data_IF_723773354126
#
_entry.id   IF_723773354126
#
_cell.length_a   1.000
_cell.length_b   1.000
_cell.length_c   1.000
_cell.angle_alpha   90.00
_cell.angle_beta   90.00
_cell.angle_gamma   90.00
#
_symmetry.space_group_name_H-M   'P 1'
#
loop_
_entity.id
_entity.type
_entity.pdbx_description
1 polymer ?
#
# COMPACT_ATOMS: atom_id res chain seq x y z
N UNK A 1 6.61 18.83 15.84
CA UNK A 1 6.09 17.74 16.82
C UNK A 1 4.44 17.27 16.84
N UNK A 2 3.36 18.44 16.68
CA UNK A 2 1.73 17.84 16.65
C UNK A 2 1.72 17.08 15.47
N UNK A 3 2.11 17.55 13.83
CA UNK A 3 1.92 16.76 12.88
C UNK A 3 2.59 15.32 13.10
N UNK A 4 3.82 15.34 13.65
CA UNK A 4 4.26 13.88 13.85
C UNK A 4 3.42 12.74 14.66
N UNK A 5 2.82 13.45 15.33
CA UNK A 5 2.01 12.93 16.65
C UNK A 5 0.79 12.03 15.67
N UNK A 6 0.28 12.79 15.10
CA UNK A 6 -1.32 12.53 14.27
C UNK A 6 -0.90 11.64 13.19
N UNK A 7 -0.11 11.09 12.68
CA UNK A 7 0.59 10.60 11.66
C UNK A 7 1.05 9.09 12.26
N UNK A 8 1.54 9.29 13.04
CA UNK A 8 1.41 7.82 14.10
C UNK A 8 0.32 7.23 14.46
N UNK A 9 -0.46 7.83 15.20
CA UNK A 9 -1.81 7.81 15.56
C UNK A 9 -2.96 6.85 14.22
N UNK A 10 -2.53 7.63 13.47
CA UNK A 10 -3.51 7.49 12.27
C UNK A 10 -2.68 5.59 11.74
N UNK A 11 -1.62 5.73 11.58
CA UNK A 11 -0.72 4.23 11.36
C UNK A 11 -1.24 3.56 12.39
N UNK A 12 -1.43 3.25 13.84
CA UNK A 12 -1.61 2.32 15.07
C UNK A 12 -2.77 2.38 14.19
N UNK A 13 -4.48 3.26 14.18
CA UNK A 13 -5.16 2.97 13.56
C UNK A 13 -5.64 1.65 12.70
N UNK A 14 -5.24 2.27 11.57
CA UNK A 14 -4.89 1.17 10.03
C UNK A 14 -4.58 -0.15 10.67
N UNK A 15 -3.35 -0.37 11.63
CA UNK A 15 -3.04 -1.72 11.98
C UNK A 15 -4.14 -2.89 13.01
N UNK A 16 -4.64 -1.70 13.42
CA UNK A 16 -5.52 -2.33 14.11
C UNK A 16 -6.97 -2.91 13.67
N UNK A 17 -7.33 -1.51 12.72
CA UNK A 17 -8.23 -2.30 11.96
C UNK A 17 -8.30 -3.47 11.07
N UNK A 18 -6.55 -3.72 10.51
CA UNK A 18 -6.74 -4.86 9.69
C UNK A 18 -6.53 -6.22 10.74
N UNK A 19 -6.06 -5.68 11.72
CA UNK A 19 -6.29 -6.55 12.76
C UNK A 19 -7.34 -7.15 13.06
N UNK A 20 -8.13 -6.67 13.56
CA UNK A 20 -9.56 -6.69 13.35
C UNK A 20 -10.42 -7.21 12.48
N UNK A 21 -10.15 -7.13 11.14
CA UNK A 21 -10.83 -8.05 10.05
C UNK A 21 -10.04 -8.91 10.10
N UNK A 22 -8.94 -9.34 9.95
CA UNK A 22 -8.45 -10.80 9.71
C UNK A 22 -9.01 -11.64 11.25
N UNK A 23 -9.00 -11.08 12.49
CA UNK A 23 -9.90 -11.46 13.37
C UNK A 23 -11.06 -11.81 13.10
N UNK A 24 -12.05 -11.46 12.73
CA UNK A 24 -13.44 -11.49 12.18
C UNK A 24 -13.27 -12.52 11.25
N UNK A 25 -12.50 -12.65 10.55
CA UNK A 25 -12.45 -13.53 9.35
C UNK A 25 -12.09 -14.86 9.73
N UNK A 26 -11.44 -14.83 10.40
CA UNK A 26 -10.97 -16.40 10.97
C UNK A 26 -11.67 -16.98 12.04
N UNK A 27 -12.69 -15.94 13.23
CA UNK A 27 -14.05 -16.38 13.59
C UNK A 27 -15.10 -16.80 12.60
N UNK A 28 -15.21 -16.69 11.31
CA UNK A 28 -16.22 -16.42 10.55
C UNK A 28 -16.31 -18.08 9.73
N UNK A 29 -15.19 -18.51 9.47
CA UNK A 29 -14.33 -19.65 8.79
C UNK A 29 -14.65 -20.69 9.86
N UNK A 30 -13.96 -20.48 11.31
CA UNK A 30 -14.59 -21.37 12.14
C UNK A 30 -15.95 -21.66 12.54
N UNK A 31 -16.46 -20.60 12.55
CA UNK A 31 -17.91 -20.78 12.86
C UNK A 31 -18.53 -21.36 11.35
N UNK A 32 -18.55 -21.38 10.84
CA UNK A 32 -19.12 -22.52 9.57
C UNK A 32 -18.37 -24.29 9.67
N UNK A 33 -17.38 -24.24 10.30
CA UNK A 33 -16.76 -25.76 10.60
C UNK A 33 -17.45 -25.96 11.47
N UNK A 34 -17.90 -24.94 12.62
CA UNK A 34 -19.22 -25.81 13.84
C UNK A 34 -20.50 -25.98 13.36
N UNK A 35 -20.80 -25.55 12.10
CA UNK A 35 -22.32 -25.42 12.26
C UNK A 35 -23.32 -26.70 12.07
N UNK A 36 -22.23 -27.56 11.71
CA UNK A 36 -22.56 -29.12 11.72
C UNK A 36 -22.16 -29.75 12.77
N UNK A 37 -22.15 -29.31 13.86
CA UNK A 37 -21.96 -29.89 15.39
C UNK A 37 -22.93 -30.74 15.86
N UNK A 38 -24.27 -29.93 15.97
CA UNK A 38 -25.04 -30.18 16.81
C UNK A 38 -25.60 -31.33 16.10
N UNK A 39 -25.88 -31.46 15.03
CA UNK A 39 -26.24 -33.17 14.15
C UNK A 39 -25.22 -34.22 14.46
N UNK A 40 -23.99 -33.74 14.43
CA UNK A 40 -23.10 -34.51 15.15
C UNK A 40 -23.31 -34.79 16.67
N UNK A 41 -23.13 -34.01 17.74
CA UNK A 41 -23.86 -34.56 19.23
C UNK A 41 -25.03 -35.01 19.46
N UNK A 42 -26.13 -35.14 18.04
CA UNK A 42 -27.04 -35.81 18.44
C UNK A 42 -27.46 -37.10 17.83
N UNK A 43 -26.56 -37.57 16.88
CA UNK A 43 -25.95 -38.94 16.42
C UNK A 43 -25.50 -39.35 17.26
N UNK A 44 -24.11 -38.98 18.00
CA UNK A 44 -23.04 -39.40 19.19
C UNK A 44 -24.17 -39.66 20.40
N UNK A 45 -25.58 -39.03 20.51
CA UNK A 45 -26.07 -39.64 21.95
C UNK A 45 -26.84 -40.67 22.33
N UNK A 46 -27.55 -40.15 20.10
CA UNK A 46 -28.32 -41.74 20.44
C UNK A 46 -27.36 -43.27 20.02
N UNK A 47 -26.10 -43.11 19.42
CA UNK A 47 -25.38 -44.06 19.58
C UNK A 47 -24.71 -45.04 20.48
N UNK A 48 -24.62 -43.61 21.58
CA UNK A 48 -24.04 -44.02 22.68
C UNK A 48 -25.45 -44.54 23.45
N UNK A 49 -26.33 -44.18 23.55
CA UNK A 49 -27.70 -44.98 24.41
C UNK A 49 -27.97 -46.33 23.50
N UNK A 50 -27.79 -46.56 22.52
CA UNK A 50 -27.99 -47.92 21.34
C UNK A 50 -26.16 -48.62 22.14
N UNK A 51 -25.51 -48.12 22.26
CA UNK A 51 -24.16 -48.71 22.36
C UNK A 51 -24.74 -49.37 24.02
N UNK A 52 -24.77 -48.58 24.50
CA UNK A 52 -25.60 -49.04 26.42
C UNK A 52 -26.56 -49.88 26.41
N UNK A 53 -27.62 -50.16 26.16
CA UNK A 53 -28.54 -50.71 25.89
C UNK A 53 -27.60 -52.31 24.77
N UNK A 54 -27.40 -52.42 24.44
CA UNK A 54 -26.43 -53.65 23.17
C UNK A 54 -25.73 -54.35 24.30
N UNK A 55 -24.93 -53.23 24.59
CA UNK A 55 -24.17 -54.05 25.79
C UNK A 55 -24.60 -54.82 27.22
N UNK A 56 -26.07 -54.14 27.48
CA UNK A 56 -26.88 -55.31 28.96
C UNK A 56 -27.82 -56.13 27.89
N UNK A 57 -27.65 -56.35 26.37
CA UNK A 57 -28.33 -57.36 25.85
C UNK A 57 -26.97 -58.37 25.93
N UNK A 58 -26.14 -57.72 25.48
CA UNK A 58 -24.68 -58.83 25.51
C UNK A 58 -24.49 -59.53 26.59
N UNK A 59 -24.85 -58.81 27.64
CA UNK A 59 -24.33 -59.22 29.06
C UNK A 59 -25.49 -60.37 29.39
N UNK A 60 -26.91 -60.10 29.27
CA UNK A 60 -27.83 -60.94 29.24
C UNK A 60 -27.94 -61.98 28.47
N UNK A 61 -27.75 -62.00 27.41
CA UNK A 61 -27.35 -63.29 26.07
C UNK A 61 -26.57 -64.01 26.70
N UNK A 62 -24.97 -63.67 27.17
CA UNK A 62 -24.18 -64.17 28.20
C UNK A 62 -24.49 -65.54 29.05
N UNK A 63 -25.00 -64.64 30.01
CA UNK A 63 -25.93 -64.88 31.06
C UNK A 63 -26.99 -66.39 30.91
N UNK A 64 -27.42 -66.26 29.51
CA UNK A 64 -28.28 -67.27 29.48
C UNK A 64 -27.74 -68.30 28.60
N UNK A 65 -26.50 -67.82 27.81
CA UNK A 65 -25.91 -69.19 27.42
C UNK A 65 -25.24 -70.04 28.44
N UNK A 66 -24.17 -69.47 29.61
CA UNK A 66 -24.01 -70.24 30.46
C UNK A 66 -25.16 -70.94 31.45
N UNK A 67 -26.05 -70.55 31.64
CA UNK A 67 -27.77 -71.59 32.05
C UNK A 67 -27.83 -72.26 31.49
N UNK A 68 -27.77 -72.48 29.64
CA UNK A 68 -27.86 -73.29 28.90
C UNK A 68 -26.92 -74.13 28.47
N UNK A 69 -25.77 -73.90 29.20
CA UNK A 69 -24.78 -74.90 28.69
C UNK A 69 -24.85 -75.54 30.63
N UNK A 70 -24.89 -74.73 31.38
CA UNK A 70 -24.76 -76.11 32.61
C UNK A 70 -26.08 -76.69 32.15
N UNK A 71 -27.43 -76.38 31.76
CA UNK A 71 -28.42 -77.18 31.65
C UNK A 71 -28.33 -78.34 30.64
N UNK A 72 -27.50 -78.23 29.72
CA UNK A 72 -26.99 -79.38 28.94
C UNK A 72 -26.19 -80.33 29.53
N UNK A 73 -25.05 -79.66 29.95
CA UNK A 73 -24.26 -80.39 31.30
C UNK A 73 -24.98 -81.44 32.11
N UNK A 74 -25.80 -81.04 32.72
CA UNK A 74 -26.97 -81.74 33.76
C UNK A 74 -27.52 -83.22 32.83
N UNK A 75 -28.01 -82.46 31.73
CA UNK A 75 -28.55 -83.78 31.08
C UNK A 75 -27.83 -84.76 30.29
N UNK A 76 -26.67 -84.48 29.92
CA UNK A 76 -26.15 -85.47 29.15
C UNK A 76 -24.82 -86.46 30.30
N UNK A 77 -25.63 -86.00 31.54
CA UNK A 77 -25.16 -86.96 32.32
C UNK A 77 -25.29 -88.85 32.33
N UNK A 78 -25.03 -89.67 31.91
CA UNK A 78 -25.63 -91.07 31.35
C UNK A 78 -25.84 -91.88 32.86
N UNK A 79 -24.80 -91.35 33.99
CA UNK A 79 -24.99 -92.59 35.25
C UNK A 79 -25.90 -91.49 36.10
N UNK A 80 -26.48 -90.69 36.13
CA UNK A 80 -27.09 -90.05 36.34
C UNK A 80 -28.45 -90.17 36.16
N UNK A 81 -29.57 -90.66 36.36
CA UNK A 81 -31.09 -91.08 35.67
C UNK A 81 -31.71 -89.67 35.98
N UNK A 82 -31.95 -89.35 37.61
CA UNK A 82 -32.77 -88.38 37.79
C UNK A 82 -32.28 -87.01 37.67
N UNK A 83 -33.13 -86.51 37.12
CA UNK A 83 -33.09 -84.46 36.67
C UNK A 83 -32.42 -84.40 38.22
N UNK A 84 -31.35 -83.31 37.50
CA UNK A 84 -31.23 -82.91 39.12
C UNK A 84 -31.81 -81.21 39.51
N UNK A 85 -32.77 -81.14 38.85
CA UNK A 85 -33.78 -80.02 39.32
C UNK A 85 -34.81 -80.30 40.02
N UNK A 86 -35.39 -81.62 39.68
CA UNK A 86 -36.57 -82.07 39.82
C UNK A 86 -36.83 -83.60 39.99
N UNK A 87 -35.46 -84.04 40.61
CA UNK A 87 -35.30 -85.80 40.90
C UNK A 87 -35.81 -86.29 40.35
N UNK A 88 -36.70 -86.57 39.13
CA UNK A 88 -37.54 -86.74 38.30
C UNK A 88 -36.49 -88.07 37.49
N UNK A 89 -37.11 -89.29 37.62
CA UNK A 89 -36.09 -90.29 36.45
C UNK A 89 -36.60 -89.89 34.96
N UNK A 90 -35.46 -89.48 34.08
CA UNK A 90 -35.38 -89.05 32.59
C UNK A 90 -35.58 -89.90 31.58
N UNK A 91 -36.58 -90.97 31.33
CA UNK A 91 -36.41 -91.53 30.47
C UNK A 91 -35.16 -91.61 29.04
N UNK A 92 -34.30 -91.76 28.16
CA UNK A 92 -33.59 -91.99 27.17
C UNK A 92 -33.80 -91.23 26.83
N UNK A 93 -35.04 -91.36 26.02
CA UNK A 93 -35.23 -90.67 24.92
C UNK A 93 -36.14 -89.38 25.40
N UNK A 94 -36.48 -88.76 26.50
CA UNK A 94 -36.36 -87.67 27.02
C UNK A 94 -35.11 -86.98 27.14
N UNK A 95 -34.01 -87.79 27.58
CA UNK A 95 -32.71 -87.00 27.37
C UNK A 95 -32.20 -86.86 25.99
N UNK A 96 -32.30 -87.56 25.26
CA UNK A 96 -31.79 -87.40 24.19
C UNK A 96 -32.25 -85.92 23.66
N UNK A 97 -33.98 -85.80 23.34
CA UNK A 97 -34.68 -84.71 23.21
C UNK A 97 -34.50 -83.76 23.81
N UNK A 98 -34.28 -83.09 25.07
CA UNK A 98 -33.69 -81.98 26.13
C UNK A 98 -31.95 -81.88 25.55
N UNK A 99 -31.28 -82.93 25.19
CA UNK A 99 -29.98 -82.27 24.75
C UNK A 99 -29.70 -81.99 23.63
N UNK A 100 -30.71 -82.67 22.47
CA UNK A 100 -30.65 -81.88 21.08
C UNK A 100 -31.13 -80.18 21.60
N UNK A 101 -32.50 -79.97 21.99
CA UNK A 101 -32.95 -78.37 22.10
C UNK A 101 -32.21 -77.88 22.85
N UNK A 102 -31.48 -78.48 23.95
CA UNK A 102 -30.20 -77.16 24.51
C UNK A 102 -28.86 -77.17 23.31
N UNK A 103 -28.79 -77.84 22.76
CA UNK A 103 -28.14 -77.69 21.53
C UNK A 103 -28.15 -76.70 21.02
N UNK A 104 -29.48 -76.78 20.10
CA UNK A 104 -30.43 -75.75 18.96
C UNK A 104 -30.56 -74.19 19.53
N UNK A 105 -31.01 -74.42 20.87
CA UNK A 105 -31.08 -73.06 21.57
C UNK A 105 -29.26 -72.44 21.65
N UNK A 106 -28.19 -73.29 22.08
CA UNK A 106 -27.27 -72.73 22.36
C UNK A 106 -26.12 -71.80 21.03
N UNK A 107 -27.04 -73.15 20.09
CA UNK A 107 -25.91 -72.36 18.30
C UNK A 107 -26.85 -71.46 18.01
N UNK A 108 -27.92 -71.35 18.14
CA UNK A 108 -29.15 -70.15 17.66
C UNK A 108 -28.30 -68.80 18.70
N UNK A 109 -28.75 -69.06 19.92
CA UNK A 109 -28.20 -67.77 21.27
C UNK A 109 -26.46 -67.07 20.93
N UNK A 110 -26.02 -68.82 20.65
CA UNK A 110 -24.60 -68.19 19.98
C UNK A 110 -24.39 -67.26 18.89
N UNK A 111 -24.94 -67.38 18.17
CA UNK A 111 -24.82 -66.58 16.40
C UNK A 111 -25.35 -65.73 16.88
N UNK A 112 -26.41 -65.11 17.85
CA UNK A 112 -26.79 -63.79 17.91
C UNK A 112 -26.11 -63.02 18.85
N UNK A 113 -25.69 -63.72 19.87
CA UNK A 113 -24.40 -62.98 20.69
C UNK A 113 -23.18 -62.42 20.12
N UNK A 114 -22.82 -63.56 19.24
CA UNK A 114 -21.29 -63.13 18.10
C UNK A 114 -21.53 -61.91 17.32
N UNK A 115 -22.69 -61.88 16.73
CA UNK A 115 -23.20 -60.78 15.85
C UNK A 115 -23.66 -59.73 16.72
N UNK A 116 -23.86 -59.34 17.77
CA UNK A 116 -23.83 -58.28 18.82
C UNK A 116 -22.89 -58.19 19.19
N UNK A 117 -21.87 -58.73 19.21
CA UNK A 117 -19.94 -58.50 19.93
C UNK A 117 -19.68 -57.72 18.94
N UNK A 118 -19.80 -57.98 17.46
CA UNK A 118 -19.17 -57.59 15.95
C UNK A 118 -19.63 -56.05 16.04
N UNK A 119 -21.58 -55.49 16.51
CA UNK A 119 -21.86 -54.28 16.22
C UNK A 119 -21.51 -53.78 17.74
N UNK A 120 -21.21 -53.96 18.36
CA UNK A 120 -20.78 -53.31 19.85
C UNK A 120 -19.35 -53.06 19.40
N UNK A 121 -18.73 -53.81 19.05
CA UNK A 121 -16.97 -53.09 18.58
C UNK A 121 -16.73 -52.44 17.86
N UNK A 122 -17.84 -52.56 16.26
CA UNK A 122 -17.97 -51.46 15.53
C UNK A 122 -18.52 -50.34 15.99
N UNK A 123 -19.90 -50.34 17.15
CA UNK A 123 -20.18 -48.99 17.24
C UNK A 123 -19.44 -48.36 18.51
N UNK A 124 -18.27 -49.09 19.51
CA UNK A 124 -17.23 -48.47 20.03
C UNK A 124 -16.51 -47.40 19.37
N UNK A 125 -16.06 -48.16 18.17
CA UNK A 125 -14.92 -47.60 17.35
C UNK A 125 -15.32 -46.10 16.76
N UNK A 126 -16.67 -46.33 16.24
CA UNK A 126 -17.42 -45.11 15.60
C UNK A 126 -17.68 -43.96 16.66
N UNK A 127 -18.39 -44.37 18.07
CA UNK A 127 -18.21 -43.29 18.90
C UNK A 127 -17.04 -42.50 19.26
N UNK A 128 -15.73 -43.68 19.33
CA UNK A 128 -14.40 -43.07 19.89
C UNK A 128 -14.30 -41.79 18.81
N UNK A 129 -14.21 -42.36 17.40
CA UNK A 129 -14.14 -41.16 16.64
C UNK A 129 -14.73 -40.19 16.59
N UNK A 130 -16.32 -40.05 17.14
CA UNK A 130 -17.40 -38.87 16.45
C UNK A 130 -16.91 -38.33 18.02
N UNK A 131 -16.43 -38.72 19.12
CA UNK A 131 -15.91 -38.08 20.28
C UNK A 131 -14.92 -37.39 20.16
N UNK A 132 -13.75 -37.59 19.41
CA UNK A 132 -12.47 -36.66 18.91
C UNK A 132 -12.96 -35.87 18.25
N UNK A 133 -14.11 -35.67 17.12
CA UNK A 133 -14.81 -35.06 16.12
C UNK A 133 -15.43 -33.28 17.08
N UNK A 134 -15.81 -34.25 18.18
CA UNK A 134 -16.91 -33.20 19.10
C UNK A 134 -15.80 -32.87 20.01
N UNK A 135 -14.29 -33.08 20.29
CA UNK A 135 -13.51 -32.33 21.52
C UNK A 135 -13.31 -31.46 20.48
N UNK A 136 -12.55 -31.69 19.24
CA UNK A 136 -11.89 -30.49 17.92
C UNK A 136 -12.90 -29.53 18.05
N UNK A 137 -14.16 -29.48 17.41
CA UNK A 137 -14.83 -28.77 17.73
C UNK A 137 -15.34 -27.84 18.49
N UNK A 138 -15.28 -28.81 19.93
CA UNK A 138 -15.27 -27.98 21.03
C UNK A 138 -14.26 -26.89 21.45
N UNK A 139 -13.14 -27.16 21.03
CA UNK A 139 -11.90 -26.21 21.34
C UNK A 139 -11.87 -25.20 19.83
N UNK A 140 -12.66 -25.69 18.88
CA UNK A 140 -12.64 -24.68 18.28
C UNK A 140 -13.50 -23.17 18.28
N UNK A 141 -14.71 -24.01 19.17
CA UNK A 141 -15.92 -22.98 19.86
C UNK A 141 -15.26 -21.95 20.96
N UNK A 142 -14.11 -22.94 21.96
CA UNK A 142 -13.60 -21.54 22.75
C UNK A 142 -12.56 -20.82 22.04
N UNK A 143 -11.77 -21.22 20.84
CA UNK A 143 -11.03 -19.76 19.86
C UNK A 143 -11.88 -19.46 19.31
N UNK A 144 -13.21 -19.36 18.85
CA UNK A 144 -14.29 -18.46 18.23
C UNK A 144 -14.59 -17.47 19.58
N UNK A 145 -14.65 -18.02 20.68
CA UNK A 145 -15.38 -17.24 22.11
C UNK A 145 -13.95 -16.20 22.07
N UNK A 146 -12.68 -16.80 21.83
CA UNK A 146 -11.48 -15.87 22.52
C UNK A 146 -11.81 -14.74 21.15
N UNK A 147 -11.33 -15.47 19.77
CA UNK A 147 -11.42 -14.14 18.87
C UNK A 147 -12.43 -13.30 18.66
N UNK A 148 -13.58 -13.75 19.20
CA UNK A 148 -14.49 -12.46 19.72
C UNK A 148 -14.61 -11.57 20.73
N UNK A 149 -13.58 -12.10 22.06
CA UNK A 149 -13.29 -11.32 22.85
C UNK A 149 -12.15 -10.35 22.40
N UNK A 150 -11.27 -10.84 21.68
CA UNK A 150 -10.42 -10.20 20.96
C UNK A 150 -10.74 -9.11 20.09
N UNK A 151 -11.73 -8.96 19.27
CA UNK A 151 -12.28 -8.49 18.33
C UNK A 151 -13.29 -7.65 19.10
N UNK A 152 -14.17 -7.78 19.88
CA UNK A 152 -14.43 -6.70 21.28
C UNK A 152 -13.69 -5.27 21.67
N UNK A 153 -12.20 -6.34 22.07
CA UNK A 153 -11.34 -5.31 22.47
C UNK A 153 -11.01 -4.70 21.63
N UNK A 154 -10.60 -5.31 20.40
CA UNK A 154 -9.93 -4.12 19.30
C UNK A 154 -10.46 -2.71 18.72
N UNK A 155 -12.01 -3.21 18.64
CA UNK A 155 -13.12 -2.32 18.23
C UNK A 155 -13.54 -1.05 19.64
N UNK A 156 -12.94 -1.41 21.12
CA UNK A 156 -12.96 -0.22 21.37
C UNK A 156 -11.90 0.49 22.18
N UNK A 157 -10.87 -0.53 21.41
CA UNK A 157 -9.70 0.41 21.48
C UNK A 157 -9.56 1.21 19.98
N UNK A 158 -10.33 0.63 19.03
CA UNK A 158 -10.24 1.90 17.73
C UNK A 158 -11.42 2.85 18.14
N UNK A 159 -12.35 2.96 18.67
CA UNK A 159 -13.24 3.93 18.94
C UNK A 159 -12.58 5.06 20.15
N UNK A 160 -11.78 4.45 20.81
CA UNK A 160 -11.14 5.44 22.05
C UNK A 160 -9.93 5.99 20.82
N UNK A 161 -9.17 5.74 19.97
CA UNK A 161 -7.93 6.22 19.31
C UNK A 161 -8.90 6.89 18.50
N UNK A 162 -10.07 6.47 17.82
CA UNK A 162 -10.94 7.63 16.91
C UNK A 162 -10.97 9.25 17.66
N UNK A 163 -11.50 9.16 18.79
CA UNK A 163 -12.22 9.94 19.65
C UNK A 163 -10.69 10.94 19.88
N UNK A 164 -9.45 10.53 20.27
CA UNK A 164 -8.89 11.16 20.44
C UNK A 164 -7.99 11.69 18.90
N UNK A 165 -7.81 11.17 18.36
CA UNK A 165 -7.66 11.76 16.52
C UNK A 165 -8.12 12.88 16.70
N UNK A 166 -9.61 12.82 16.99
CA UNK A 166 -11.07 14.03 16.85
C UNK A 166 -10.69 15.22 17.99
N UNK A 167 -9.94 14.86 19.20
CA UNK A 167 -10.07 15.87 19.81
C UNK A 167 -9.15 16.55 19.32
N UNK A 168 -7.79 15.71 18.93
CA UNK A 168 -6.37 16.27 18.73
C UNK A 168 -6.68 17.29 17.47
N UNK A 169 -7.46 16.78 16.24
CA UNK A 169 -7.57 17.69 15.19
C UNK A 169 -8.18 18.90 15.63
N UNK A 170 -9.53 18.89 16.55
CA UNK A 170 -10.33 20.19 17.72
C UNK A 170 -9.13 20.98 18.21
N UNK A 171 -8.19 20.75 18.84
CA UNK A 171 -7.28 21.45 19.47
C UNK A 171 -6.13 22.01 18.50
N UNK A 172 -5.49 21.05 17.43
CA UNK A 172 -4.73 22.40 16.17
C UNK A 172 -5.15 22.90 16.14
N UNK A 173 -6.44 23.11 15.84
CA UNK A 173 -7.59 24.24 14.71
C UNK A 173 -7.51 25.25 15.78
N UNK A 174 -7.80 25.01 16.69
CA UNK A 174 -8.04 25.96 17.70
C UNK A 174 -6.49 26.68 18.59
N UNK A 175 -5.33 25.89 18.52
CA UNK A 175 -4.06 26.53 17.99
C UNK A 175 -3.90 27.11 16.66
N UNK A 176 -3.96 26.61 15.70
CA UNK A 176 -3.85 27.46 14.63
C UNK A 176 -4.53 29.04 14.46
N UNK A 177 -6.00 28.92 14.90
CA UNK A 177 -6.18 30.43 14.94
C UNK A 177 -5.83 31.27 16.25
N UNK A 178 -5.31 30.83 17.20
CA UNK A 178 -4.72 31.40 18.48
C UNK A 178 -3.21 32.49 17.52
N UNK A 179 -2.81 31.36 16.73
CA UNK A 179 -1.50 31.53 16.27
C UNK A 179 -1.82 32.98 15.22
N UNK A 180 -2.60 32.36 14.23
CA UNK A 180 -3.37 33.56 13.25
C UNK A 180 -3.17 34.79 14.06
N UNK A 181 -4.40 34.60 15.51
CA UNK A 181 -4.17 35.96 16.09
C UNK A 181 -3.32 36.90 16.75
N UNK A 182 -2.03 36.10 17.05
CA UNK A 182 -1.12 36.29 17.91
C UNK A 182 -0.02 37.03 16.28
N UNK A 183 -0.03 36.31 15.38
CA UNK A 183 0.60 37.14 14.35
C UNK A 183 -0.04 38.46 14.02
N UNK A 184 -1.51 38.36 13.36
CA UNK A 184 -2.25 39.62 13.55
C UNK A 184 -1.94 40.74 14.37
N UNK A 185 -2.15 40.97 15.85
CA UNK A 185 -1.29 41.49 16.90
C UNK A 185 -0.12 41.68 16.58
N UNK A 186 0.87 41.15 16.37
CA UNK A 186 2.57 41.20 16.31
C UNK A 186 2.30 41.78 15.22
N UNK A 187 1.83 41.86 13.88
CA UNK A 187 2.27 42.84 12.84
C UNK A 187 1.89 44.23 12.83
N UNK A 188 0.39 44.44 13.81
CA UNK A 188 0.06 45.86 14.09
C UNK A 188 0.67 46.52 14.55
N UNK A 189 1.46 45.62 15.83
CA UNK A 189 2.37 46.27 16.82
C UNK A 189 3.77 46.36 15.71
N UNK A 190 4.26 45.39 14.59
CA UNK A 190 5.30 46.34 14.30
C UNK A 190 5.13 47.44 13.61
N UNK A 191 4.06 47.32 12.50
CA UNK A 191 3.67 48.60 11.82
C UNK A 191 3.23 49.86 12.61
N UNK A 192 2.73 50.01 13.93
CA UNK A 192 2.83 51.18 14.81
C UNK A 192 4.27 51.37 15.06
N UNK A 193 5.26 50.33 15.99
CA UNK A 193 6.63 50.84 16.23
C UNK A 193 7.70 51.36 14.63
N UNK A 194 7.24 50.87 13.71
CA UNK A 194 7.81 51.32 12.73
C UNK A 194 7.35 52.75 12.36
N UNK A 195 5.91 52.94 12.80
CA UNK A 195 5.43 54.47 12.27
C UNK A 195 6.21 55.65 13.56
N UNK A 196 6.35 55.05 14.80
CA UNK A 196 6.71 55.90 15.85
C UNK A 196 8.09 55.83 15.45
N UNK A 197 8.76 55.13 15.06
CA UNK A 197 10.40 55.33 14.96
C UNK A 197 10.45 56.10 13.61
N UNK A 198 9.65 56.40 12.82
CA UNK A 198 9.67 56.95 11.61
C UNK A 198 9.62 58.63 11.96
N UNK A 199 8.11 58.62 12.84
CA UNK A 199 7.98 59.95 13.42
C UNK A 199 9.37 60.47 14.44
N UNK A 200 9.63 59.94 15.47
CA UNK A 200 10.86 60.07 16.03
C UNK A 200 12.29 60.30 14.93
N UNK A 201 12.51 59.69 14.08
CA UNK A 201 13.24 60.07 12.65
C UNK A 201 13.06 61.43 12.48
N UNK A 202 11.69 62.09 11.86
CA UNK A 202 11.30 63.14 11.01
C UNK A 202 11.56 64.59 12.20
N UNK A 203 11.52 64.17 13.48
CA UNK A 203 11.40 65.02 14.65
C UNK A 203 12.92 65.21 14.59
N UNK A 204 13.94 64.45 14.60
CA UNK A 204 15.61 64.32 14.37
C UNK A 204 16.05 65.22 13.43
N UNK A 205 16.21 66.46 14.16
CA UNK A 205 16.83 67.83 12.97
C UNK A 205 17.76 67.52 12.69
N UNK A 206 19.26 66.42 13.23
CA UNK A 206 19.86 66.45 12.28
C UNK A 206 20.19 65.47 11.54
N UNK A 207 19.02 64.31 11.48
CA UNK A 207 18.29 63.10 10.17
C UNK A 207 17.89 64.24 9.14
N UNK A 208 16.67 65.57 9.50
CA UNK A 208 16.94 66.22 8.12
C UNK A 208 17.42 66.74 7.63
N UNK A 209 18.74 67.43 7.99
CA UNK A 209 19.79 67.84 7.77
C UNK A 209 20.38 67.36 6.39
N UNK A 210 20.29 65.75 7.15
CA UNK A 210 21.17 64.72 6.37
C UNK A 210 20.23 64.49 4.94
N UNK A 211 19.37 64.24 5.28
CA UNK A 211 18.06 63.89 4.48
C UNK A 211 17.89 64.86 3.32
N UNK A 212 18.04 66.35 3.20
CA UNK A 212 18.54 67.48 2.71
C UNK A 212 19.63 67.15 1.59
N UNK A 213 20.96 67.22 2.61
CA UNK A 213 22.30 66.96 1.80
C UNK A 213 21.69 65.68 0.74
N UNK A 214 21.09 64.94 1.23
CA UNK A 214 21.17 63.21 0.50
C UNK A 214 20.55 63.78 -0.71
N UNK A 215 19.25 64.53 -0.65
CA UNK A 215 18.35 65.22 -1.76
C UNK A 215 19.11 65.96 -2.38
N UNK A 216 19.95 67.05 -2.10
CA UNK A 216 20.65 68.15 -2.82
C UNK A 216 22.01 67.07 -3.67
N UNK A 217 22.71 66.14 -3.50
CA UNK A 217 23.52 65.32 -3.85
C UNK A 217 22.68 64.44 -4.83
N UNK A 218 21.53 64.13 -4.46
CA UNK A 218 20.66 63.00 -5.80
C UNK A 218 20.39 63.97 -7.12
N UNK A 219 20.06 65.14 -6.55
CA UNK A 219 19.97 66.36 -8.08
C UNK A 219 21.01 66.88 -8.38
N UNK A 220 22.61 66.77 -7.95
CA UNK A 220 23.73 66.92 -8.18
C UNK A 220 23.79 65.92 -8.98
N UNK A 221 23.87 64.63 -8.71
CA UNK A 221 24.31 63.40 -9.51
C UNK A 221 22.85 63.19 -10.95
N UNK A 222 21.72 63.34 -10.45
CA UNK A 222 20.93 63.65 -11.80
C UNK A 222 21.28 64.71 -13.13
N UNK A 223 21.70 65.69 -12.24
CA UNK A 223 22.54 66.83 -12.93
C UNK A 223 23.73 66.59 -13.98
N UNK A 224 24.70 65.75 -13.43
CA UNK A 224 25.96 65.03 -14.12
C UNK A 224 25.68 64.17 -14.99
N UNK A 225 24.24 63.14 -14.38
CA UNK A 225 24.31 62.30 -15.59
C UNK A 225 23.39 62.72 -16.77
N UNK A 226 22.39 64.14 -16.65
CA UNK A 226 22.26 64.67 -18.12
C UNK A 226 23.30 65.12 -18.41
N UNK A 227 24.69 65.26 -18.16
CA UNK A 227 26.00 65.91 -18.61
C UNK A 227 26.85 65.06 -19.35
N UNK A 228 26.75 63.67 -18.64
CA UNK A 228 26.94 62.64 -19.41
C UNK A 228 26.31 61.96 -21.16
N UNK A 229 25.21 62.50 -20.69
CA UNK A 229 24.65 62.38 -22.39
C UNK A 229 24.91 62.94 -23.19
N UNK A 230 25.06 64.21 -22.56
CA UNK A 230 25.72 65.48 -23.72
C UNK A 230 26.85 65.18 -24.00
N UNK A 231 27.62 64.93 -23.18
CA UNK A 231 29.24 64.09 -23.09
C UNK A 231 29.09 62.90 -24.56
N UNK A 232 28.01 61.91 -23.98
CA UNK A 232 27.94 61.07 -25.25
C UNK A 232 27.07 61.82 -26.53
N UNK A 233 26.61 62.68 -26.70
CA UNK A 233 26.43 63.33 -28.21
C UNK A 233 27.15 64.19 -28.56
N UNK A 234 28.60 64.76 -28.13
CA UNK A 234 29.28 65.58 -28.59
C UNK A 234 30.33 64.48 -28.70
N UNK A 235 30.46 63.17 -28.24
CA UNK A 235 31.20 62.34 -28.66
C UNK A 235 31.20 61.87 -30.00
N UNK A 236 29.81 61.45 -29.93
CA UNK A 236 29.15 61.19 -31.65
C UNK A 236 29.27 62.25 -32.90
N UNK A 237 29.12 63.34 -32.09
CA UNK A 237 29.26 64.46 -32.94
C UNK A 237 30.61 64.27 -33.56
N UNK A 238 31.75 63.88 -32.83
CA UNK A 238 33.35 64.02 -33.23
C UNK A 238 33.37 63.36 -34.06
N UNK A 239 33.06 61.86 -33.62
CA UNK A 239 32.79 60.50 -34.47
C UNK A 239 32.48 60.70 -36.04
N UNK A 240 31.66 61.09 -36.30
CA UNK A 240 30.83 62.15 -37.43
C UNK A 240 31.65 62.91 -38.32
N UNK A 241 32.29 63.81 -37.67
CA UNK A 241 33.22 64.97 -38.12
C UNK A 241 34.57 63.98 -38.43
N UNK A 242 35.21 63.39 -37.76
CA UNK A 242 36.66 62.50 -37.75
C UNK A 242 36.07 61.79 -39.32
N UNK A 243 35.02 60.98 -39.83
CA UNK A 243 34.91 60.39 -40.31
C UNK A 243 34.49 61.37 -41.53
N UNK A 244 33.91 62.26 -41.59
CA UNK A 244 34.17 63.68 -42.58
C UNK A 244 35.59 63.84 -43.05
N UNK A 245 36.16 64.27 -42.04
CA UNK A 245 37.72 64.36 -42.49
C UNK A 245 38.31 63.80 -43.31
N UNK A 246 38.09 61.92 -42.75
CA UNK A 246 38.58 60.98 -43.79
C UNK A 246 38.25 60.93 -44.83
N UNK A 247 37.00 60.73 -45.16
CA UNK A 247 36.23 61.07 -46.15
C UNK A 247 36.90 61.94 -47.24
N UNK A 248 37.29 63.19 -46.76
CA UNK A 248 37.31 64.13 -47.37
C UNK A 248 39.01 64.39 -48.13
N UNK A 249 39.79 63.45 -47.25
CA UNK A 249 41.04 63.50 -47.25
C UNK A 249 41.38 62.17 -48.51
N UNK A 250 40.42 60.83 -48.32
CA UNK A 250 40.34 60.07 -49.35
C UNK A 250 39.93 60.28 -50.70
N UNK A 251 39.00 61.86 -50.05
CA UNK A 251 38.41 62.30 -51.83
C UNK A 251 39.77 63.22 -52.81
N UNK A 252 40.47 63.78 -51.52
CA UNK A 252 41.44 64.85 -51.83
C UNK A 252 42.91 63.71 -52.61
N UNK A 253 43.48 62.32 -52.13
CA UNK A 253 43.74 61.23 -52.53
C UNK A 253 43.28 61.02 -54.06
N UNK A 254 42.44 60.91 -53.91
CA UNK A 254 41.80 60.76 -55.26
C UNK A 254 41.95 61.81 -56.28
N UNK A 255 42.04 63.26 -56.25
CA UNK A 255 42.13 64.27 -56.89
C UNK A 255 43.24 64.10 -57.57
N UNK A 256 44.50 64.14 -56.05
CA UNK A 256 46.16 63.98 -56.17
C UNK A 256 46.02 62.74 -57.40
N UNK A 257 45.27 61.81 -57.40
CA UNK A 257 45.66 60.72 -58.31
C UNK A 257 45.18 61.14 -59.83
N UNK A 258 44.65 62.08 -59.80
CA UNK A 258 43.90 62.39 -61.22
C UNK A 258 44.89 62.87 -62.43
N UNK A 259 46.04 63.42 -62.09
CA UNK A 259 47.51 63.81 -63.06
C UNK A 259 47.41 62.34 -62.97
N UNK A 260 48.34 61.52 -62.49
CA UNK A 260 48.68 60.37 -62.75
C UNK A 260 47.46 59.29 -63.50
N UNK A 261 46.19 59.66 -63.20
CA UNK A 261 45.53 58.59 -64.10
C UNK A 261 44.98 59.20 -66.04
N UNK A 262 45.40 60.86 -65.96
CA UNK A 262 45.47 61.67 -66.62
C UNK A 262 46.85 61.65 -68.30
N UNK A 263 47.86 61.10 -67.16
CA UNK A 263 48.96 60.75 -67.88
C UNK A 263 49.23 59.15 -68.17
N UNK A 264 48.64 58.36 -67.60
CA UNK A 264 48.28 57.05 -68.00
C UNK A 264 47.22 56.86 -69.04
N UNK A 265 45.84 57.82 -69.43
CA UNK A 265 44.96 57.99 -70.55
C UNK A 265 46.05 58.51 -71.72
N UNK A 266 46.72 59.53 -71.45
CA UNK A 266 47.42 60.26 -72.67
C UNK A 266 48.88 59.28 -72.90
N UNK A 267 49.39 58.60 -72.23
CA UNK A 267 50.06 57.59 -72.91
C UNK A 267 49.67 56.98 -73.55
N UNK A 268 48.08 55.78 -73.03
CA UNK A 268 47.29 54.64 -73.88
C UNK A 268 46.73 55.69 -75.11
N UNK A 269 46.71 56.89 -75.08
CA UNK A 269 46.16 57.68 -76.23
C UNK A 269 47.76 58.07 -77.36
N UNK A 270 48.44 57.57 -77.07
CA UNK A 270 50.07 57.91 -77.62
C UNK A 270 50.19 56.35 -78.44
N UNK A 271 49.85 55.36 -76.93
CA UNK A 271 50.08 53.97 -77.78
C UNK A 271 49.31 54.19 -78.96
N UNK A 272 48.03 53.90 -78.71
CA UNK A 272 46.66 53.98 -79.70
C UNK A 272 47.34 54.52 -80.76
N UNK A 273 47.42 55.79 -80.88
CA UNK A 273 47.73 56.43 -82.08
C UNK A 273 49.52 55.82 -82.84
N UNK A 274 50.43 54.88 -81.97
CA UNK A 274 51.33 54.56 -82.64
C UNK A 274 50.52 52.94 -83.03
N UNK A 275 49.88 52.17 -82.53
CA UNK A 275 49.21 51.32 -83.07
C UNK A 275 48.16 51.53 -84.33
N UNK A 276 47.58 52.71 -83.99
CA UNK A 276 47.17 53.27 -85.57
C UNK A 276 47.96 53.93 -86.76
N UNK A 277 48.49 54.50 -86.27
CA UNK A 277 50.13 54.58 -87.15
C UNK A 277 50.77 53.39 -88.04
N UNK A 278 51.06 52.51 -87.44
CA UNK A 278 51.52 50.76 -87.40
C UNK A 278 50.73 50.46 -88.24
N UNK A 279 49.55 50.50 -87.96
CA UNK A 279 48.33 49.93 -88.70
C UNK A 279 48.29 50.57 -89.89
N UNK A 280 48.17 51.48 -90.10
CA UNK A 280 48.17 52.77 -91.14
C UNK A 280 49.16 51.93 -92.30
N UNK A 281 50.40 52.43 -91.93
CA UNK A 281 51.51 51.98 -92.79
C UNK A 281 51.59 50.21 -93.39
N UNK A 282 50.91 49.18 -92.22
CA UNK A 282 50.49 47.92 -92.63
C UNK A 282 49.49 47.74 -93.80
N UNK A 283 48.50 48.82 -93.88
CA UNK A 283 48.01 49.12 -94.87
C UNK A 283 48.22 49.46 -96.14
N UNK A 284 49.43 50.51 -95.80
CA UNK A 284 50.34 51.10 -97.00
C UNK A 284 50.94 49.83 -97.58
N UNK A 285 51.27 49.16 -97.13
CA UNK A 285 52.19 48.07 -97.25
C UNK A 285 51.83 47.01 -97.87
N UNK A 286 50.89 46.59 -97.63
CA UNK A 286 49.68 45.89 -97.99
C UNK A 286 48.96 46.35 -99.04
N UNK A 287 48.43 47.65 -99.57
CA UNK A 287 48.31 48.41 -101.03
C UNK A 287 49.23 48.33 -101.85
N UNK A 288 50.77 48.33 -102.02
CA UNK A 288 52.03 48.51 -102.45
C UNK A 288 52.10 46.65 -102.98
N UNK A 289 51.75 46.13 -102.08
CA UNK A 289 51.77 44.44 -102.50
C UNK A 289 50.58 44.10 -103.45
N UNK A 290 49.85 44.54 -103.94
CA UNK A 290 48.85 44.40 -105.15
C UNK A 290 48.69 45.10 -106.28
N UNK A 291 50.04 45.89 -107.02
CA UNK A 291 50.09 45.63 -107.96
C UNK A 291 50.99 44.59 -108.45
#
# INVERSE_FOLDING_TARGET
TIHVNLTGQNSELVEKKAKLIRTIAESADLQKKTMAVAGIEKQFEKRKEAYQRWIANGKHAHGQLAQLKQKKELVTNENAPCCPLCEQNLSASRKRFLQHKFTNNIQMLLHKYTRLQKLICHLKALLVEQHKKLEACRQDKQKINELNLCATQLKEQEITLQKNITQNKNNQKLLEKQLEENNKALTSKKKTAEKQQHDELIKNKDYLKVKLKVNQYKELLQKETVDKKAIVNTKLELETIEKQITNQQSLQEQINQQPMRKNTIKNFCKTIKEQNKCLRINQQKATHYNQ
#
